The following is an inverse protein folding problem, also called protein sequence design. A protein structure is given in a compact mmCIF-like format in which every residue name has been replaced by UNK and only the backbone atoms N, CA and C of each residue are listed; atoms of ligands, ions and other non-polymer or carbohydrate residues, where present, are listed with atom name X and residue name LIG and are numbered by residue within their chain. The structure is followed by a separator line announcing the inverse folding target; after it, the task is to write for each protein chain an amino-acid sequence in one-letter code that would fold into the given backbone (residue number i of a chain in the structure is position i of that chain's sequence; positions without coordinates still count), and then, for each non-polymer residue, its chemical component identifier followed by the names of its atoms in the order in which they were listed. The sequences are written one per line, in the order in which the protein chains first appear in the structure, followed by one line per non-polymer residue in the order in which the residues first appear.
data_IF_506820442345
#
_entry.id   IF_506820442345
#
_cell.length_a   1.000
_cell.length_b   1.000
_cell.length_c   1.000
_cell.angle_alpha   90.00
_cell.angle_beta   90.00
_cell.angle_gamma   90.00
#
_symmetry.space_group_name_H-M   'P 1'
#
loop_
_entity.id
_entity.type
_entity.pdbx_description
1 polymer ?
#
# COMPACT_ATOMS: atom_id res chain seq x y z
N UNK A 1 25.60 -0.18 3.50
CA UNK A 1 25.96 1.07 3.29
C UNK A 1 24.78 1.64 4.30
N UNK A 2 25.45 2.72 5.22
CA UNK A 2 24.53 3.23 6.10
C UNK A 2 23.78 4.55 4.96
N UNK A 3 22.29 4.65 5.31
CA UNK A 3 21.89 5.69 3.85
C UNK A 3 21.83 6.67 5.23
N UNK A 4 22.67 7.86 4.91
CA UNK A 4 21.91 9.00 5.43
C UNK A 4 20.99 10.07 4.48
N UNK A 5 20.47 11.52 5.13
CA UNK A 5 20.15 12.42 4.20
C UNK A 5 21.33 13.49 3.35
N UNK A 6 22.64 13.52 3.97
CA UNK A 6 23.48 14.23 3.00
C UNK A 6 24.31 13.18 1.71
N UNK A 7 24.14 11.72 2.22
CA UNK A 7 24.65 11.16 1.16
C UNK A 7 23.20 10.38 0.00
N UNK A 8 21.73 10.87 0.21
CA UNK A 8 21.18 10.46 -0.93
C UNK A 8 21.10 11.16 -2.14
N UNK A 9 20.63 10.59 -2.86
CA UNK A 9 21.09 10.85 -4.27
C UNK A 9 19.50 11.72 -4.47
N UNK A 10 18.53 11.59 -4.19
CA UNK A 10 17.33 12.34 -4.00
C UNK A 10 17.59 13.27 -2.92
N UNK A 11 17.08 14.42 -3.14
CA UNK A 11 16.60 15.33 -2.02
C UNK A 11 15.39 14.97 -1.74
N UNK A 12 14.22 14.38 -1.89
CA UNK A 12 12.89 14.00 -1.41
C UNK A 12 13.23 13.24 -0.36
N UNK A 13 14.31 12.26 -0.78
CA UNK A 13 14.81 11.15 0.78
C UNK A 13 16.19 11.95 1.71
N UNK A 14 16.55 13.06 1.22
CA UNK A 14 17.58 13.57 2.15
C UNK A 14 17.07 15.26 2.66
N UNK A 15 17.60 15.93 2.02
CA UNK A 15 17.11 17.40 2.50
C UNK A 15 15.82 17.67 2.87
N UNK A 16 14.72 17.01 1.90
CA UNK A 16 12.90 17.70 2.22
C UNK A 16 12.59 16.37 3.18
N UNK A 17 13.21 15.45 2.84
CA UNK A 17 12.52 14.11 3.78
C UNK A 17 11.34 14.10 4.76
N UNK A 18 12.06 14.91 5.89
CA UNK A 18 11.05 15.84 6.53
C UNK A 18 9.83 16.02 6.32
N UNK A 19 9.35 16.93 4.74
CA UNK A 19 8.42 17.15 4.46
C UNK A 19 7.35 16.01 3.78
N UNK A 20 8.05 15.23 3.28
CA UNK A 20 7.08 14.07 2.80
C UNK A 20 7.19 12.83 3.66
N UNK A 21 6.91 12.50 5.15
CA UNK A 21 6.88 11.80 6.23
C UNK A 21 5.49 11.51 5.84
N UNK A 22 4.52 12.27 5.57
CA UNK A 22 3.08 11.35 5.19
C UNK A 22 3.03 11.01 4.07
N UNK A 23 4.02 11.18 2.98
CA UNK A 23 3.72 10.61 1.64
C UNK A 23 4.38 9.20 1.93
N UNK A 24 5.59 8.91 2.75
CA UNK A 24 6.13 7.42 2.75
C UNK A 24 5.54 6.44 2.85
N UNK A 25 5.12 6.49 4.09
CA UNK A 25 3.92 4.92 4.21
C UNK A 25 3.53 4.71 3.21
N UNK A 26 2.42 5.78 1.79
CA UNK A 26 1.75 5.71 1.00
C UNK A 26 2.29 5.09 -0.46
N UNK A 27 3.61 5.68 -0.73
CA UNK A 27 3.99 5.72 -2.22
C UNK A 27 5.38 5.41 -2.13
N UNK A 28 6.36 4.87 -0.56
CA UNK A 28 7.24 4.46 -0.83
C UNK A 28 7.44 2.90 -1.32
N UNK A 29 8.51 2.31 -1.28
CA UNK A 29 8.31 0.69 -1.89
C UNK A 29 7.66 -0.15 -0.79
N UNK A 30 7.74 0.13 0.30
CA UNK A 30 7.05 -0.20 1.28
C UNK A 30 4.97 0.18 1.06
N UNK A 31 5.66 1.33 1.01
CA UNK A 31 3.71 1.96 0.73
C UNK A 31 3.44 0.79 -0.81
N UNK A 32 3.71 1.08 -1.70
CA UNK A 32 3.47 -0.44 -2.84
C UNK A 32 3.31 -1.60 -2.43
N UNK A 33 4.06 -2.04 -2.16
CA UNK A 33 4.21 -3.44 -1.27
C UNK A 33 2.90 -3.81 -0.63
N UNK A 34 2.72 -2.59 0.36
CA UNK A 34 0.99 -2.97 1.13
C UNK A 34 -0.18 -3.22 0.44
N UNK A 35 -0.01 -1.99 -0.36
CA UNK A 35 -0.99 -1.78 -1.63
C UNK A 35 -1.41 -3.61 -2.33
N UNK A 36 0.06 -3.88 -3.14
CA UNK A 36 -0.17 -5.01 -3.59
C UNK A 36 -1.03 -6.22 -3.07
N UNK A 37 -0.42 -6.10 -1.23
CA UNK A 37 -0.79 -7.35 -0.44
C UNK A 37 -2.41 -6.99 -0.28
N UNK A 38 -2.70 -5.95 -0.11
CA UNK A 38 -4.33 -5.20 -0.13
C UNK A 38 -4.88 -5.64 -1.17
N UNK A 39 -4.63 -5.80 -2.85
CA UNK A 39 -5.26 -6.12 -3.73
C UNK A 39 -5.13 -7.28 -3.73
N UNK A 40 -4.13 -8.08 -3.52
CA UNK A 40 -4.41 -9.93 -3.18
C UNK A 40 -5.14 -10.52 -2.33
N UNK A 41 -4.88 -9.76 -1.37
CA UNK A 41 -6.02 -10.17 -0.38
C UNK A 41 -7.27 -9.93 -0.52
N UNK A 42 -7.79 -9.09 -1.21
CA UNK A 42 -9.31 -8.41 -1.57
C UNK A 42 -9.77 -9.32 -2.60
N UNK A 43 -8.55 -9.45 -3.40
CA UNK A 43 -8.44 -10.33 -4.65
C UNK A 43 -9.08 -12.07 -4.09
N UNK A 44 -8.32 -12.57 -3.29
CA UNK A 44 -8.41 -13.75 -2.98
C UNK A 44 -10.06 -13.88 -1.62
N UNK A 45 -10.73 -13.06 -0.86
CA UNK A 45 -11.60 -12.84 -0.45
C UNK A 45 -12.85 -12.82 -1.40
N UNK A 46 -13.09 -11.81 -2.41
CA UNK A 46 -13.63 -12.14 -3.58
C UNK A 46 -13.92 -13.30 -4.65
N UNK A 47 -13.10 -13.73 -4.51
CA UNK A 47 -12.70 -15.50 -4.82
C UNK A 47 -13.59 -16.75 -4.28
N UNK A 48 -13.28 -16.48 -2.81
CA UNK A 48 -14.13 -17.43 -2.31
C UNK A 48 -15.77 -16.70 -2.61
N UNK A 49 -15.98 -15.81 -2.67
CA UNK A 49 -17.34 -15.57 -2.71
C UNK A 49 -18.20 -15.55 -3.94
N UNK A 50 -17.27 -15.92 -5.14
CA UNK A 50 -17.83 -16.08 -6.41
C UNK A 50 -18.48 -17.55 -6.83
N UNK A 51 -18.61 -18.40 -5.21
CA UNK A 51 -19.22 -19.48 -5.58
C UNK A 51 -18.66 -21.22 -6.41
N UNK A 52 -17.51 -21.20 -6.31
CA UNK A 52 -16.65 -21.82 -6.92
C UNK A 52 -16.87 -23.22 -5.99
N UNK A 53 -16.84 -24.71 -6.70
CA UNK A 53 -17.07 -25.71 -5.66
C UNK A 53 -15.50 -25.81 -4.80
N UNK A 54 -14.56 -25.77 -5.82
CA UNK A 54 -13.72 -25.82 -5.02
C UNK A 54 -12.56 -24.57 -3.83
N UNK A 55 -13.32 -23.46 -4.50
CA UNK A 55 -12.61 -22.01 -2.67
C UNK A 55 -14.75 -21.66 -2.42
N UNK A 56 -15.14 -22.46 -1.29
CA UNK A 56 -15.81 -22.33 -0.50
C UNK A 56 -15.97 -20.83 0.02
N UNK A 57 -16.48 -20.21 1.03
CA UNK A 57 -16.87 -19.11 1.54
C UNK A 57 -15.82 -18.66 2.05
N UNK A 58 -15.45 -17.95 2.72
CA UNK A 58 -13.87 -18.01 4.02
C UNK A 58 -15.01 -17.85 5.11
N UNK A 59 -14.64 -18.37 5.88
CA UNK A 59 -15.04 -18.19 7.58
C UNK A 59 -15.59 -16.84 7.75
N UNK A 60 -15.81 -16.04 8.99
CA UNK A 60 -15.45 -14.64 9.36
C UNK A 60 -14.02 -14.47 9.80
N UNK A 61 -13.67 -15.05 10.73
CA UNK A 61 -12.11 -15.58 11.34
C UNK A 61 -11.32 -15.24 10.20
N UNK A 62 -11.32 -16.41 8.99
CA UNK A 62 -9.95 -16.53 8.24
C UNK A 62 -10.44 -14.88 7.53
N UNK A 63 -11.06 -14.12 7.08
CA UNK A 63 -11.60 -12.73 6.53
C UNK A 63 -10.91 -11.91 7.21
N UNK A 64 -11.33 -11.89 8.84
CA UNK A 64 -10.75 -11.06 9.84
C UNK A 64 -9.27 -10.69 9.69
N UNK A 65 -8.72 -12.34 9.49
CA UNK A 65 -7.09 -12.73 9.87
C UNK A 65 -6.42 -11.73 8.70
N UNK A 66 -6.78 -12.34 7.10
CA UNK A 66 -6.78 -11.56 6.10
C UNK A 66 -6.32 -10.14 6.14
N UNK A 67 -7.65 -9.52 6.52
CA UNK A 67 -7.68 -8.52 6.59
C UNK A 67 -7.12 -7.47 7.61
N UNK A 68 -6.93 -8.33 8.91
CA UNK A 68 -5.82 -7.94 9.98
C UNK A 68 -4.46 -8.05 9.30
N UNK A 69 -4.19 -8.90 8.27
CA UNK A 69 -2.67 -8.53 7.49
C UNK A 69 -2.37 -7.35 6.77
N UNK A 70 -3.54 -6.75 6.11
CA UNK A 70 -3.42 -5.84 5.18
C UNK A 70 -3.39 -4.35 6.52
N UNK A 71 -3.95 -4.28 7.12
CA UNK A 71 -4.25 -3.77 8.56
C UNK A 71 -2.86 -3.25 9.28
N UNK A 72 -2.10 -4.54 9.60
CA UNK A 72 -1.18 -4.06 10.52
C UNK A 72 -0.03 -4.68 9.51
N UNK A 73 0.40 -4.27 8.32
CA UNK A 73 1.31 -4.34 7.72
C UNK A 73 2.57 -3.28 7.52
N UNK A 74 3.64 -4.57 8.04
CA UNK A 74 5.02 -3.76 8.51
C UNK A 74 6.15 -3.64 7.88
N UNK A 75 7.24 -2.44 8.60
CA UNK A 75 8.25 -2.70 7.68
C UNK A 75 8.85 -3.91 7.50
N UNK A 76 9.07 -4.95 9.13
CA UNK A 76 9.34 -5.93 9.21
C UNK A 76 8.49 -7.12 7.89
N UNK A 77 7.02 -7.22 7.73
CA UNK A 77 6.71 -7.89 6.79
C UNK A 77 7.11 -6.96 5.27
N UNK A 78 7.64 -6.16 4.77
CA UNK A 78 7.89 -5.51 3.46
C UNK A 78 9.15 -6.01 3.54
N UNK A 79 10.22 -6.35 4.45
CA UNK A 79 11.83 -7.26 4.64
C UNK A 79 11.28 -8.37 4.60
N UNK A 80 10.65 -9.34 4.83
CA UNK A 80 10.43 -10.25 5.06
C UNK A 80 9.91 -10.84 3.07
N UNK A 81 8.75 -10.06 2.34
CA UNK A 81 8.60 -9.96 0.94
C UNK A 81 10.25 -9.89 0.25
N UNK A 82 11.08 -8.74 0.93
CA UNK A 82 12.47 -8.98 -0.38
C UNK A 82 13.40 -10.04 -0.11
N UNK A 83 12.93 -10.80 1.02
CA UNK A 83 13.59 -11.92 1.30
C UNK A 83 13.27 -13.14 -0.03
N UNK A 84 11.83 -13.15 -0.19
CA UNK A 84 11.29 -14.08 -1.38
C UNK A 84 11.84 -13.34 -2.55
N UNK A 85 12.01 -12.40 -2.15
CA UNK A 85 11.82 -11.55 -3.73
C UNK A 85 13.27 -12.28 -4.43
N UNK A 86 14.55 -12.60 -2.90
CA UNK A 86 15.88 -12.46 -3.57
C UNK A 86 16.08 -14.35 -4.40
N UNK A 87 14.58 -15.28 -4.30
CA UNK A 87 14.69 -16.23 -4.66
C UNK A 87 14.09 -15.66 -6.03
N UNK A 88 12.94 -15.40 -6.06
CA UNK A 88 11.77 -15.46 -6.81
C UNK A 88 12.40 -14.50 -8.24
N UNK A 89 13.12 -13.06 -8.17
CA UNK A 89 13.69 -12.41 -8.64
C UNK A 89 12.19 -11.59 -9.87
N UNK A 90 11.09 -11.74 -8.54
CA UNK A 90 9.95 -11.24 -9.12
C UNK A 90 8.85 -10.32 -8.00
N UNK A 91 8.86 -9.27 -8.27
CA UNK A 91 8.18 -8.37 -6.93
C UNK A 91 6.83 -9.31 -6.51
N UNK A 92 5.91 -8.81 -7.59
CA UNK A 92 4.49 -9.66 -7.08
C UNK A 92 5.03 -10.98 -6.87
N UNK A 93 4.98 -11.91 -7.40
CA UNK A 93 5.66 -13.04 -7.09
C UNK A 93 5.87 -13.56 -5.35
N UNK A 94 6.88 -12.83 -5.51
CA UNK A 94 7.49 -12.19 -3.67
C UNK A 94 6.26 -12.39 -2.80
N UNK A 95 4.87 -11.51 -3.20
CA UNK A 95 3.91 -10.74 -2.19
C UNK A 95 3.48 -12.56 -2.19
N UNK A 96 3.04 -12.84 -3.57
CA UNK A 96 2.35 -14.37 -3.72
C UNK A 96 2.53 -15.10 -2.40
N UNK A 97 4.48 -15.43 -2.54
CA UNK A 97 4.73 -16.62 -1.21
C UNK A 97 4.81 -16.21 -0.28
N UNK A 98 4.53 -14.49 0.37
CA UNK A 98 4.95 -14.17 1.37
C UNK A 98 3.58 -14.19 2.25
N UNK A 99 2.42 -13.77 1.32
CA UNK A 99 1.12 -14.25 1.44
C UNK A 99 0.71 -15.57 1.68
N UNK A 100 1.24 -16.40 0.94
CA UNK A 100 1.01 -18.17 1.11
C UNK A 100 1.55 -18.59 2.47
N UNK A 101 3.04 -18.01 2.78
CA UNK A 101 3.87 -18.09 4.07
C UNK A 101 2.97 -17.79 5.03
N UNK A 102 1.93 -16.75 5.10
CA UNK A 102 0.96 -16.53 6.24
C UNK A 102 0.09 -17.50 6.59
N UNK A 103 -0.30 -18.35 5.49
CA UNK A 103 -1.67 -19.39 5.83
C UNK A 103 -1.35 -20.47 6.54
N UNK A 104 0.43 -20.60 6.69
CA UNK A 104 0.73 -22.01 8.03
C UNK A 104 0.12 -22.09 9.07
N UNK A 105 -0.14 -22.91 9.36
CA UNK A 105 -1.08 -23.47 10.49
C UNK A 105 -2.84 -22.80 10.39
N UNK A 106 -3.02 -22.84 9.20
CA UNK A 106 -4.53 -22.44 9.13
C UNK A 106 -5.16 -23.03 7.98
N UNK A 107 -6.22 -24.25 8.46
CA UNK A 107 -6.46 -25.39 7.92
C UNK A 107 -7.05 -24.60 6.43
N UNK A 108 -8.04 -23.88 6.95
CA UNK A 108 -8.89 -23.20 5.90
C UNK A 108 -8.26 -22.14 4.64
N UNK A 109 -7.41 -22.01 5.23
CA UNK A 109 -6.74 -20.83 4.15
C UNK A 109 -5.83 -22.06 3.33
N UNK A 110 -5.00 -22.92 4.00
CA UNK A 110 -3.58 -24.05 3.11
C UNK A 110 -4.42 -24.53 1.94
N UNK A 111 -6.00 -25.10 2.58
CA UNK A 111 -7.00 -26.06 1.46
C UNK A 111 -6.82 -24.84 -0.11
N UNK A 112 -6.67 -23.65 0.29
CA UNK A 112 -7.49 -22.43 -1.07
C UNK A 112 -6.05 -21.66 -0.83
N UNK A 113 -4.38 -22.34 -0.72
CA UNK A 113 -3.62 -21.40 -1.12
C UNK A 113 -3.35 -20.97 -2.21
N UNK A 114 -3.32 -21.99 -3.09
CA UNK A 114 -3.14 -22.16 -4.72
C UNK A 114 -4.27 -20.70 -5.31
N UNK A 115 -5.46 -20.77 -4.73
CA UNK A 115 -6.13 -19.41 -5.15
C UNK A 115 -5.51 -17.87 -5.49
N UNK A 116 -4.35 -17.84 -4.16
CA UNK A 116 -3.88 -16.86 -4.36
C UNK A 116 -3.07 -16.55 -5.47
N UNK A 117 -3.80 -14.85 -6.13
CA UNK A 117 -2.65 -14.54 -7.59
C UNK A 117 -3.87 -15.73 -8.62
N UNK A 118 -4.73 -16.24 -7.96
CA UNK A 118 -5.56 -17.11 -9.28
C UNK A 118 -6.06 -16.02 -10.16
N UNK A 119 -5.57 -16.65 -11.62
CA UNK A 119 -6.09 -15.94 -12.79
C UNK A 119 -5.78 -14.51 -12.91
N UNK A 120 -4.76 -13.85 -12.16
CA UNK A 120 -4.31 -12.66 -12.68
C UNK A 120 -3.07 -13.11 -13.05
N UNK A 121 -2.68 -12.01 -13.97
CA UNK A 121 -0.93 -11.24 -14.18
C UNK A 121 -0.48 -10.01 -13.36
N UNK A 122 0.51 -9.76 -13.52
CA UNK A 122 1.24 -9.03 -12.51
C UNK A 122 0.84 -7.87 -12.56
N UNK A 123 -0.06 -7.65 -13.75
CA UNK A 123 -0.65 -6.48 -14.06
C UNK A 123 -1.74 -5.13 -13.20
N UNK A 124 -2.64 -6.96 -13.37
CA UNK A 124 -3.87 -6.37 -12.31
C UNK A 124 -3.79 -5.96 -11.22
N UNK A 125 -2.36 -6.24 -10.43
CA UNK A 125 -2.07 -6.44 -9.08
C UNK A 125 -1.44 -4.53 -9.15
N UNK A 126 -0.30 -4.71 -9.90
CA UNK A 126 0.31 -3.45 -10.32
C UNK A 126 -0.21 -2.10 -10.44
N UNK A 127 -1.56 -1.88 -11.61
CA UNK A 127 -2.50 -1.20 -11.76
C UNK A 127 -3.37 -0.64 -10.51
N UNK A 128 -4.23 -1.79 -10.02
CA UNK A 128 -4.82 -1.51 -8.93
C UNK A 128 -3.96 -0.58 -7.79
N UNK A 129 -2.69 -1.71 -7.50
CA UNK A 129 -2.10 -1.01 -6.44
C UNK A 129 -1.65 0.32 -6.65
N UNK A 130 -1.21 0.89 -7.58
CA UNK A 130 -0.80 2.17 -8.17
C UNK A 130 -2.09 3.51 -8.37
N UNK A 131 -3.05 2.75 -8.70
CA UNK A 131 -4.65 3.70 -8.75
C UNK A 131 -4.57 3.70 -7.25
N UNK A 132 -4.66 2.56 -6.00
CA UNK A 132 -4.43 3.05 -4.54
C UNK A 132 -3.78 3.98 -4.19
N UNK A 133 -2.25 3.81 -4.48
CA UNK A 133 -1.60 4.80 -3.92
C UNK A 133 -1.72 5.92 -4.58
N UNK A 134 -2.14 6.57 -5.78
CA UNK A 134 -2.19 7.57 -6.05
C UNK A 134 -3.47 8.51 -5.04
N UNK A 135 -4.78 7.45 -4.85
CA UNK A 135 -6.10 7.65 -4.42
C UNK A 135 -5.75 8.09 -2.83
N UNK A 136 -4.99 7.39 -2.10
CA UNK A 136 -4.94 7.64 -0.76
C UNK A 136 -3.83 8.63 -0.70
N UNK A 137 -2.39 8.99 -1.59
CA UNK A 137 -1.64 10.21 -1.30
C UNK A 137 -2.20 11.67 -1.96
N UNK A 138 -3.44 11.39 -2.62
CA UNK A 138 -4.50 12.68 -2.79
C UNK A 138 -4.98 12.82 -1.64
N UNK A 139 -6.15 11.85 -1.27
CA UNK A 139 -7.01 12.25 -0.36
C UNK A 139 -6.08 12.50 1.25
N UNK A 140 -5.43 11.95 1.16
CA UNK A 140 -5.06 11.74 2.76
C UNK A 140 -3.98 13.18 2.99
N UNK A 141 -3.23 13.46 1.81
CA UNK A 141 -1.76 14.20 2.14
C UNK A 141 -2.10 15.44 1.01
N UNK A 142 -2.05 15.19 -0.23
CA UNK A 142 -1.92 16.77 -1.19
C UNK A 142 -3.60 17.38 -1.27
N UNK A 143 -4.76 17.00 -1.06
CA UNK A 143 -5.82 17.86 -0.77
C UNK A 143 -6.29 18.53 0.58
N UNK A 144 -5.77 18.04 1.79
CA UNK A 144 -5.19 18.40 3.07
C UNK A 144 -4.38 19.71 2.76
N UNK A 145 -3.47 19.35 2.24
CA UNK A 145 -2.52 20.75 2.39
C UNK A 145 -2.66 21.63 1.17
N UNK A 146 -3.42 21.45 0.04
CA UNK A 146 -3.76 22.07 -0.36
C UNK A 146 -4.64 23.22 0.11
N UNK A 147 -5.95 22.58 0.39
CA UNK A 147 -7.16 23.08 1.49
C UNK A 147 -6.20 23.72 2.08
N UNK A 148 -5.52 24.06 3.11
CA UNK A 148 -4.83 24.69 3.92
C UNK A 148 -4.18 25.96 3.45
N UNK A 149 -3.52 25.75 2.14
CA UNK A 149 -2.90 27.12 1.44
C UNK A 149 -4.48 27.74 1.02
N UNK A 150 -5.06 26.83 0.22
CA UNK A 150 -6.27 28.22 -0.09
C UNK A 150 -7.52 28.89 1.35
N UNK A 151 -6.86 27.92 2.52
CA UNK A 151 -7.46 28.63 3.65
C UNK A 151 -6.81 29.71 3.97
N UNK A 152 -5.59 29.68 3.65
CA UNK A 152 -4.92 30.59 4.31
C UNK A 152 -4.46 32.24 3.32
N UNK A 153 -4.60 32.27 1.89
CA UNK A 153 -4.56 32.73 0.66
C UNK A 153 -5.68 33.67 0.73
N UNK A 154 -7.34 32.82 1.13
CA UNK A 154 -8.59 33.15 0.91
C UNK A 154 -8.68 34.38 3.03
N UNK A 155 -8.14 33.83 3.61
CA UNK A 155 -7.67 34.61 5.22
C UNK A 155 -6.93 36.31 5.12
N UNK A 156 -5.54 35.98 3.99
CA UNK A 156 -5.20 36.91 3.44
C UNK A 156 -6.15 38.17 2.72
N UNK A 157 -6.53 37.18 1.55
CA UNK A 157 -7.46 38.44 0.92
C UNK A 157 -8.20 39.19 1.74
N UNK A 158 -9.54 38.92 2.65
CA UNK A 158 -10.27 39.57 3.20
C UNK A 158 -9.25 40.59 4.27
N UNK A 159 -8.17 39.69 5.14
CA UNK A 159 -7.32 41.29 5.96
C UNK A 159 -6.76 42.07 5.27
N UNK A 160 -5.98 41.69 3.59
CA UNK A 160 -5.75 43.09 2.90
C UNK A 160 -7.07 43.86 2.43
N UNK A 161 -7.76 43.35 2.00
CA UNK A 161 -8.81 43.53 1.32
C UNK A 161 -8.63 45.61 0.83
N UNK A 162 -8.93 46.00 1.74
CA UNK A 162 -9.17 47.59 2.33
C UNK A 162 -7.28 48.12 1.95
N UNK A 163 -6.64 47.46 1.84
CA UNK A 163 -4.82 47.97 1.45
C UNK A 163 -4.63 48.04 0.81
N UNK A 164 -4.27 49.94 0.19
CA UNK A 164 -4.45 50.31 -1.40
C UNK A 164 -2.73 49.75 -1.78
N UNK A 165 -2.41 49.11 -2.57
CA UNK A 165 -1.24 48.54 -3.52
C UNK A 165 -0.74 49.35 -4.48
N UNK A 166 0.58 50.02 -4.78
CA UNK A 166 0.95 51.03 -6.32
C UNK A 166 0.89 50.15 -7.40
#
# INVERSE_FOLDING_TARGET
MNFTPISALSPLDGRYASKLNALRPLVSELGYMHRRVQVEIAWFIALSDAGFDEFKPLSPGARAYLTGLVKNFSEADGVAIKEFEKTTNHDVKAVEYWIKSKFKDRPELEKVAEFVHFACTSEDINNTSHALQIKHARAEVMLPGLDGIIAKLREMAHTFADVPML
#
